data_IF_991041347922
#
_entry.id   IF_991041347922
#
_cell.length_a   1.000
_cell.length_b   1.000
_cell.length_c   1.000
_cell.angle_alpha   90.00
_cell.angle_beta   90.00
_cell.angle_gamma   90.00
#
_symmetry.space_group_name_H-M   'P 1'
#
loop_
_entity.id
_entity.type
_entity.pdbx_description
1 polymer ?
#
# COMPACT_ATOMS: atom_id res chain seq x y z
N UNK A 1 -21.47 35.48 -20.25
CA UNK A 1 -21.56 35.58 -18.68
C UNK A 1 -19.88 35.81 -18.05
N UNK A 2 -20.39 35.83 -16.59
CA UNK A 2 -18.32 36.58 -15.85
C UNK A 2 -18.22 34.94 -15.48
N UNK A 3 -17.40 34.47 -15.40
CA UNK A 3 -16.80 33.17 -14.79
C UNK A 3 -17.03 33.39 -13.21
N UNK A 4 -17.33 32.39 -12.91
CA UNK A 4 -17.82 31.67 -11.37
C UNK A 4 -16.45 31.19 -10.95
N UNK A 5 -15.95 32.28 -10.17
CA UNK A 5 -14.55 31.49 -9.22
C UNK A 5 -15.24 31.36 -8.31
N UNK A 6 -14.44 29.75 -8.07
CA UNK A 6 -14.98 28.94 -6.31
C UNK A 6 -14.81 29.81 -5.59
N UNK A 7 -14.58 30.74 -5.32
CA UNK A 7 -13.82 31.89 -4.30
C UNK A 7 -15.10 32.87 -4.07
N UNK A 8 -16.41 32.80 -5.09
CA UNK A 8 -17.45 33.97 -4.93
C UNK A 8 -18.43 32.68 -4.06
N UNK A 9 -18.74 31.64 -4.28
CA UNK A 9 -19.33 30.54 -3.11
C UNK A 9 -19.42 30.84 -1.81
N UNK A 10 -20.90 30.73 -1.58
CA UNK A 10 -21.03 31.12 0.17
C UNK A 10 -19.82 29.51 0.97
N UNK A 11 -19.17 30.59 2.06
CA UNK A 11 -18.28 29.68 2.78
C UNK A 11 -19.11 28.54 3.52
N UNK A 12 -20.53 28.26 3.96
CA UNK A 12 -20.88 27.10 4.32
C UNK A 12 -20.98 25.99 2.62
N UNK A 13 -21.48 26.62 1.26
CA UNK A 13 -21.05 25.75 0.45
C UNK A 13 -19.74 25.41 0.35
N UNK A 14 -18.84 26.67 0.63
CA UNK A 14 -17.10 25.83 0.21
C UNK A 14 -16.77 25.32 0.98
N UNK A 15 -17.18 24.80 2.60
CA UNK A 15 -17.28 23.69 3.88
C UNK A 15 -17.80 22.42 3.19
N UNK A 16 -18.96 22.43 2.93
CA UNK A 16 -19.96 21.56 2.40
C UNK A 16 -19.08 20.53 0.81
N UNK A 17 -18.86 21.45 0.02
CA UNK A 17 -17.62 20.73 -0.86
C UNK A 17 -16.09 20.70 -0.49
N UNK A 18 -15.97 21.13 0.50
CA UNK A 18 -14.62 20.83 1.39
C UNK A 18 -14.32 19.64 1.83
N UNK A 19 -15.50 19.28 2.72
CA UNK A 19 -16.11 18.04 3.52
C UNK A 19 -16.18 16.73 2.94
N UNK A 20 -16.07 17.19 1.41
CA UNK A 20 -16.91 15.91 0.75
C UNK A 20 -15.24 15.23 -0.19
N UNK A 21 -14.15 16.20 -0.29
CA UNK A 21 -12.76 16.06 -0.61
C UNK A 21 -11.86 14.69 0.11
N UNK A 22 -10.98 13.97 -0.13
CA UNK A 22 -10.10 13.42 0.47
C UNK A 22 -9.32 14.31 1.04
N UNK A 23 -8.86 14.17 2.11
CA UNK A 23 -7.69 14.79 3.18
C UNK A 23 -6.79 15.54 2.33
N UNK A 24 -5.92 14.73 1.37
CA UNK A 24 -5.18 15.33 0.69
C UNK A 24 -5.51 16.46 0.06
N UNK A 25 -6.72 16.47 -0.78
CA UNK A 25 -7.13 17.57 -1.46
C UNK A 25 -7.66 18.93 -0.41
N UNK A 26 -7.79 18.39 0.14
CA UNK A 26 -8.49 19.56 1.23
C UNK A 26 -6.94 20.41 2.00
N UNK A 27 -6.43 19.64 2.40
CA UNK A 27 -4.30 20.06 2.70
C UNK A 27 -4.68 20.92 1.48
N UNK A 28 -4.31 20.63 0.08
CA UNK A 28 -4.00 21.25 -1.43
C UNK A 28 -4.55 22.58 -1.35
N UNK A 29 -6.11 22.76 -1.10
CA UNK A 29 -7.07 23.95 -1.24
C UNK A 29 -6.29 24.48 -0.34
N UNK A 30 -6.66 24.60 0.76
CA UNK A 30 -6.37 25.24 2.48
C UNK A 30 -5.04 26.10 1.79
N UNK A 31 -3.75 25.30 1.10
CA UNK A 31 -2.72 26.26 0.43
C UNK A 31 -2.90 26.85 -0.63
N UNK A 32 -4.28 27.27 -1.13
CA UNK A 32 -4.23 28.01 -2.61
C UNK A 32 -4.83 29.39 -1.93
N UNK A 33 -5.45 29.75 -0.96
CA UNK A 33 -5.69 31.28 -0.36
C UNK A 33 -6.29 31.49 0.75
N UNK A 34 -6.54 32.36 1.37
CA UNK A 34 -6.99 32.67 2.82
C UNK A 34 -8.00 32.30 3.28
N UNK A 35 -8.99 32.15 2.36
CA UNK A 35 -10.32 32.22 2.77
C UNK A 35 -10.70 30.48 2.96
N UNK A 36 -10.14 29.49 2.09
CA UNK A 36 -9.97 28.33 1.95
C UNK A 36 -8.82 28.03 3.43
N UNK A 37 -8.21 28.63 3.94
CA UNK A 37 -7.28 28.50 4.97
C UNK A 37 -7.99 28.63 6.07
N UNK A 38 -8.90 29.85 6.54
CA UNK A 38 -9.75 30.04 7.75
C UNK A 38 -10.91 29.16 7.71
N UNK A 39 -11.54 28.70 6.29
CA UNK A 39 -12.48 27.64 6.48
C UNK A 39 -12.03 26.73 6.94
N UNK A 40 -11.18 25.97 6.30
CA UNK A 40 -10.19 24.71 7.15
C UNK A 40 -9.61 24.28 8.49
N UNK A 41 -9.72 26.49 9.02
CA UNK A 41 -8.97 26.26 10.48
C UNK A 41 -9.79 25.63 11.52
N UNK A 42 -10.59 25.16 11.10
CA UNK A 42 -11.47 24.37 12.44
C UNK A 42 -11.47 23.25 12.81
N UNK A 43 -11.42 22.57 13.96
CA UNK A 43 -10.92 21.54 14.34
C UNK A 43 -12.20 20.44 14.36
N UNK A 44 -13.37 20.47 14.48
CA UNK A 44 -14.42 20.28 14.05
C UNK A 44 -14.49 19.73 12.22
N UNK A 45 -14.09 20.19 11.55
CA UNK A 45 -14.10 20.34 10.26
C UNK A 45 -13.05 18.98 9.50
N UNK A 46 -12.08 19.08 10.33
CA UNK A 46 -11.29 17.94 10.27
C UNK A 46 -11.76 16.66 11.04
N UNK A 47 -12.82 16.44 11.88
CA UNK A 47 -13.05 15.55 12.31
C UNK A 47 -14.01 14.96 11.36
N UNK A 48 -14.84 15.98 11.02
CA UNK A 48 -15.46 15.60 9.97
C UNK A 48 -15.12 14.63 8.69
N UNK A 49 -13.89 15.36 7.80
CA UNK A 49 -13.11 14.71 7.05
C UNK A 49 -12.52 13.62 7.43
N UNK A 50 -12.11 13.34 8.94
CA UNK A 50 -11.60 12.19 9.07
C UNK A 50 -12.58 10.95 9.07
N UNK A 51 -13.34 11.03 9.70
CA UNK A 51 -14.83 10.46 10.00
C UNK A 51 -14.80 9.98 8.66
N UNK A 52 -15.64 10.86 7.85
CA UNK A 52 -15.90 10.26 5.96
C UNK A 52 -14.49 9.70 5.72
N UNK A 53 -13.31 10.34 5.28
CA UNK A 53 -12.15 9.15 4.99
C UNK A 53 -12.06 8.01 5.43
N UNK A 54 -12.08 7.95 6.61
CA UNK A 54 -12.18 6.65 7.24
C UNK A 54 -13.08 5.54 7.76
N UNK A 55 -14.25 6.15 7.74
CA UNK A 55 -15.05 5.84 8.80
C UNK A 55 -15.26 6.01 10.28
N UNK A 56 -16.80 5.32 10.53
CA UNK A 56 -16.48 5.78 11.68
C UNK A 56 -16.04 5.57 13.43
N UNK A 57 -15.44 4.44 13.33
CA UNK A 57 -14.22 4.46 14.68
C UNK A 57 -13.51 5.54 14.39
N UNK A 58 -13.18 6.13 13.45
CA UNK A 58 -12.06 7.64 13.12
C UNK A 58 -12.80 7.95 15.21
N UNK A 59 -13.90 8.37 14.48
CA UNK A 59 -14.26 9.15 16.06
C UNK A 59 -13.95 9.08 17.08
N UNK A 60 -13.68 7.74 17.91
CA UNK A 60 -13.25 7.39 18.66
C UNK A 60 -11.99 7.49 19.24
N UNK A 61 -11.01 7.77 18.11
CA UNK A 61 -9.59 8.41 18.76
C UNK A 61 -9.01 9.32 19.52
N UNK A 62 -8.59 8.93 20.40
CA UNK A 62 -7.92 9.91 21.70
C UNK A 62 -6.65 10.22 21.40
N UNK A 63 -5.94 9.96 20.19
CA UNK A 63 -4.19 10.27 20.10
C UNK A 63 -3.96 11.53 19.52
N UNK A 64 -4.85 12.40 19.29
CA UNK A 64 -4.46 13.68 19.14
C UNK A 64 -5.91 14.16 19.08
N UNK A 65 -6.05 15.79 20.15
CA UNK A 65 -6.54 16.81 20.22
C UNK A 65 -6.73 17.47 18.71
N UNK A 66 -5.60 17.64 18.02
CA UNK A 66 -5.60 18.54 16.85
C UNK A 66 -6.24 17.28 15.33
N UNK A 67 -7.16 17.57 14.99
CA UNK A 67 -7.88 16.71 13.59
C UNK A 67 -6.87 17.21 12.60
N UNK A 68 -6.37 18.16 12.63
CA UNK A 68 -5.52 18.14 11.23
C UNK A 68 -3.81 17.56 11.27
N UNK A 69 -3.44 17.47 12.74
CA UNK A 69 -2.28 16.52 12.40
C UNK A 69 -2.91 14.79 12.55
N UNK A 70 -4.03 14.44 13.17
CA UNK A 70 -4.34 13.27 13.15
C UNK A 70 -4.43 12.97 11.81
N UNK A 71 -5.09 13.39 10.89
CA UNK A 71 -5.31 13.53 9.22
C UNK A 71 -3.78 13.43 8.39
N UNK A 72 -2.69 14.20 9.01
CA UNK A 72 -1.20 14.54 8.33
C UNK A 72 -0.75 13.64 8.76
N UNK A 73 -1.04 13.24 9.86
CA UNK A 73 -0.14 11.73 10.31
C UNK A 73 -0.40 10.44 9.30
N UNK A 74 -1.42 10.26 8.72
CA UNK A 74 -1.77 9.51 7.80
C UNK A 74 -1.96 9.34 6.81
N UNK A 75 -1.64 10.19 6.25
CA UNK A 75 -1.54 10.44 5.21
C UNK A 75 -0.23 10.28 4.18
N UNK A 76 0.00 9.92 2.82
CA UNK A 76 0.92 10.18 2.18
C UNK A 76 0.75 11.48 0.63
N UNK A 77 1.81 11.87 0.88
CA UNK A 77 2.10 13.28 -0.46
C UNK A 77 2.68 13.01 -1.97
N UNK A 78 2.90 11.58 -1.90
CA UNK A 78 3.86 11.34 -2.69
C UNK A 78 3.66 10.73 -3.82
N UNK A 79 3.88 11.10 -5.41
CA UNK A 79 3.21 10.52 -6.70
C UNK A 79 4.45 9.28 -6.80
N UNK A 80 3.90 8.00 -6.77
CA UNK A 80 4.84 6.71 -7.13
C UNK A 80 5.28 7.00 -8.17
N UNK A 81 6.33 6.47 -8.91
CA UNK A 81 6.96 6.58 -10.27
C UNK A 81 6.28 4.63 -10.87
N UNK A 82 5.45 4.50 -11.75
CA UNK A 82 5.41 3.33 -12.26
C UNK A 82 6.33 2.31 -12.96
N UNK A 83 6.63 1.70 -12.49
CA UNK A 83 7.73 0.91 -13.13
C UNK A 83 7.73 -0.62 -14.16
N UNK A 84 8.55 -0.69 -14.92
CA UNK A 84 8.29 -1.88 -15.82
C UNK A 84 8.23 -3.31 -15.03
N UNK A 85 8.11 -3.40 -13.63
CA UNK A 85 7.85 -4.60 -13.23
C UNK A 85 6.54 -4.61 -12.52
N UNK A 86 5.63 -3.58 -12.35
CA UNK A 86 4.33 -3.17 -12.17
C UNK A 86 4.01 -3.92 -11.07
N UNK A 87 4.82 -3.52 -9.65
CA UNK A 87 4.46 -4.25 -8.17
C UNK A 87 3.35 -3.69 -7.60
N UNK A 88 2.77 -4.78 -6.94
CA UNK A 88 1.30 -3.92 -6.80
C UNK A 88 1.45 -2.83 -5.40
N UNK A 89 2.46 -2.80 -5.04
CA UNK A 89 2.19 -1.53 -4.10
C UNK A 89 2.48 0.09 -4.92
N UNK A 90 2.94 -0.12 -6.10
CA UNK A 90 2.89 0.97 -7.12
C UNK A 90 1.42 1.62 -7.05
N UNK A 91 0.36 0.73 -6.86
CA UNK A 91 -0.53 1.07 -7.36
C UNK A 91 -1.47 1.80 -6.10
N UNK A 92 -1.06 1.44 -4.81
CA UNK A 92 -1.73 1.92 -3.43
C UNK A 92 -0.93 2.88 -3.14
N UNK A 93 -1.29 4.13 -3.06
CA UNK A 93 -0.03 5.28 -2.44
C UNK A 93 -0.38 5.69 -1.04
N UNK A 94 -2.13 5.52 -0.95
CA UNK A 94 -2.53 5.35 0.05
C UNK A 94 -1.82 5.10 1.14
N UNK A 95 -1.45 5.32 2.61
CA UNK A 95 -1.11 4.29 4.09
C UNK A 95 -1.71 3.02 4.60
N UNK A 96 -2.79 3.23 4.35
CA UNK A 96 -3.80 2.03 4.51
C UNK A 96 -4.09 1.03 3.50
N UNK A 97 -4.73 1.43 1.96
CA UNK A 97 -4.90 0.86 1.09
C UNK A 97 -2.96 -0.06 0.91
N UNK A 98 -2.10 0.83 1.06
CA UNK A 98 -0.62 0.06 1.04
C UNK A 98 -0.19 -1.19 1.72
N UNK A 99 -0.81 -0.91 3.06
CA UNK A 99 -0.66 -1.97 4.45
C UNK A 99 -1.57 -3.02 3.99
N UNK A 100 -3.04 -2.51 3.36
CA UNK A 100 -3.77 -4.23 2.81
C UNK A 100 -3.31 -4.56 1.89
N UNK A 101 -2.82 -4.15 0.99
CA UNK A 101 -2.22 -4.69 -0.38
C UNK A 101 -0.43 -5.24 0.29
N UNK A 102 0.12 -4.86 0.84
CA UNK A 102 1.42 -5.33 1.44
C UNK A 102 1.26 -6.89 2.33
N UNK A 103 -0.12 -6.80 3.05
CA UNK A 103 -0.41 -7.97 3.73
C UNK A 103 -1.03 -9.05 3.41
N UNK A 104 -1.87 -9.11 2.37
CA UNK A 104 -2.44 -9.53 1.33
C UNK A 104 -1.44 -10.53 0.34
N UNK A 105 -0.68 -9.60 0.23
CA UNK A 105 0.45 -10.18 -0.85
C UNK A 105 1.97 -10.80 -0.22
N UNK A 106 2.14 -10.43 1.01
CA UNK A 106 3.39 -11.18 1.68
C UNK A 106 3.15 -12.69 1.66
N UNK A 107 4.06 -13.40 1.45
CA UNK A 107 3.92 -14.77 1.13
C UNK A 107 3.19 -15.62 -0.03
N UNK A 108 2.68 -14.68 -0.74
CA UNK A 108 1.74 -15.27 -2.03
C UNK A 108 2.33 -14.95 -2.76
N UNK A 109 2.80 -16.06 -3.77
CA UNK A 109 2.55 -15.47 -5.32
C UNK A 109 1.72 -15.83 -6.51
N UNK A 110 1.37 -14.95 -7.55
CA UNK A 110 0.39 -15.41 -8.42
C UNK A 110 -0.38 -13.65 -8.26
N UNK A 111 0.42 -12.58 -9.58
CA UNK A 111 0.34 -11.58 -9.30
C UNK A 111 -0.96 -11.05 -9.56
N UNK A 112 -2.18 -11.58 -10.66
CA UNK A 112 -3.67 -11.03 -10.60
C UNK A 112 -4.29 -12.16 -9.81
N UNK A 113 -4.20 -13.08 -9.06
CA UNK A 113 -5.08 -13.87 -7.94
C UNK A 113 -4.72 -12.35 -6.78
N UNK A 114 -3.87 -12.02 -6.43
CA UNK A 114 -3.23 -10.99 -5.23
C UNK A 114 -3.57 -9.92 -6.01
N UNK A 115 -3.87 -9.54 -7.21
CA UNK A 115 -4.63 -8.03 -7.26
C UNK A 115 -5.75 -8.24 -7.14
N UNK A 116 -6.65 -9.06 -7.83
CA UNK A 116 -8.07 -9.37 -7.56
C UNK A 116 -8.44 -9.27 -6.21
N UNK A 117 -7.96 -10.30 -5.40
CA UNK A 117 -8.01 -10.02 -3.93
C UNK A 117 -8.01 -8.88 -3.16
N UNK A 118 -7.26 -8.06 -3.79
CA UNK A 118 -6.93 -6.53 -2.71
C UNK A 118 -7.99 -5.69 -3.41
N UNK A 119 -8.36 -5.62 -4.67
CA UNK A 119 -9.79 -4.92 -5.38
C UNK A 119 -10.91 -5.59 -4.59
N UNK A 120 -10.58 -6.92 -4.48
CA UNK A 120 -12.18 -7.48 -3.99
C UNK A 120 -12.36 -6.48 -2.67
N UNK A 121 -11.13 -6.99 -1.34
CA UNK A 121 -11.03 -6.48 -0.36
C UNK A 121 -11.23 -4.78 -0.16
N UNK A 122 -10.83 -4.06 -1.16
CA UNK A 122 -11.22 -2.84 -0.64
C UNK A 122 -12.28 -2.03 -1.39
N UNK A 123 -12.91 -3.26 -2.38
CA UNK A 123 -14.22 -2.83 -2.69
C UNK A 123 -15.71 -3.16 -1.84
N UNK A 124 -15.40 -4.27 -0.90
CA UNK A 124 -15.60 -4.56 0.03
C UNK A 124 -15.77 -4.07 1.64
N UNK A 125 -14.47 -3.37 1.88
CA UNK A 125 -14.13 -3.16 2.79
C UNK A 125 -13.64 -1.95 2.65
N UNK A 126 -14.35 -0.80 2.32
CA UNK A 126 -13.47 0.52 1.77
C UNK A 126 -12.99 1.78 2.48
N UNK A 127 -12.90 1.60 3.71
CA UNK A 127 -12.34 2.31 4.86
C UNK A 127 -11.69 1.38 5.76
N UNK A 128 -10.62 1.82 6.37
CA UNK A 128 -10.38 1.27 7.53
C UNK A 128 -10.95 0.78 9.10
N UNK A 129 -12.15 1.18 9.17
CA UNK A 129 -13.34 1.50 9.77
C UNK A 129 -14.23 0.20 9.47
N UNK A 130 -13.93 -0.22 8.11
CA UNK A 130 -14.95 -1.19 7.55
C UNK A 130 -14.23 -2.66 7.44
N UNK A 131 -13.22 -2.38 7.35
CA UNK A 131 -11.43 -3.64 7.44
C UNK A 131 -11.75 -4.32 8.95
N UNK A 132 -11.93 -2.57 9.94
CA UNK A 132 -11.93 -3.33 11.85
C UNK A 132 -12.56 -3.86 12.00
N UNK A 133 -14.19 -3.17 11.82
CA UNK A 133 -15.45 -4.47 11.83
C UNK A 133 -15.66 -5.20 10.80
N UNK A 134 -15.09 -5.90 9.85
CA UNK A 134 -15.44 -6.42 9.04
C UNK A 134 -15.94 -7.83 9.82
N UNK A 135 -16.73 -8.67 9.35
CA UNK A 135 -16.78 -10.20 9.67
C UNK A 135 -15.94 -11.02 9.08
N UNK A 136 -15.90 -12.25 10.03
CA UNK A 136 -14.14 -12.71 9.86
C UNK A 136 -14.53 -14.44 8.72
N UNK A 137 -16.11 -14.47 8.71
CA UNK A 137 -16.19 -15.26 7.72
C UNK A 137 -16.32 -14.76 6.10
N UNK A 138 -17.04 -13.51 5.80
CA UNK A 138 -16.80 -12.65 4.94
C UNK A 138 -15.42 -12.16 4.14
N UNK A 139 -14.25 -11.85 5.26
CA UNK A 139 -13.19 -11.66 5.20
C UNK A 139 -12.53 -12.85 5.38
N UNK A 140 -12.17 -13.77 5.19
CA UNK A 140 -11.96 -15.15 5.24
C UNK A 140 -12.12 -15.57 3.89
N UNK A 141 -13.39 -15.72 3.23
CA UNK A 141 -14.26 -15.39 1.99
C UNK A 141 -13.39 -15.15 0.66
N UNK A 142 -13.33 -13.89 0.65
CA UNK A 142 -12.39 -13.51 -0.31
C UNK A 142 -10.41 -13.05 -0.09
N UNK A 143 -10.25 -13.74 0.95
CA UNK A 143 -8.90 -14.18 1.40
C UNK A 143 -8.43 -15.61 0.90
N UNK A 144 -9.54 -16.32 0.38
CA UNK A 144 -8.94 -17.88 0.38
C UNK A 144 -8.60 -18.15 -0.58
N UNK A 145 -8.56 -17.03 -2.01
CA UNK A 145 -7.66 -17.71 -3.33
C UNK A 145 -6.14 -17.45 -2.52
N UNK A 146 -5.68 -16.64 -1.71
CA UNK A 146 -4.73 -16.01 -1.65
C UNK A 146 -3.81 -17.37 -0.66
N UNK A 147 -4.65 -17.49 0.56
CA UNK A 147 -4.16 -18.40 1.56
C UNK A 147 -4.10 -17.71 2.78
N UNK A 148 -3.62 -18.17 3.55
CA UNK A 148 -3.68 -17.57 4.85
C UNK A 148 -4.82 -17.09 5.87
N UNK A 149 -5.44 -17.76 5.46
CA UNK A 149 -6.72 -16.59 5.44
C UNK A 149 -7.10 -15.89 7.14
N UNK A 150 -6.91 -16.58 8.20
CA UNK A 150 -7.29 -16.42 9.70
C UNK A 150 -6.24 -15.55 10.15
N UNK A 151 -4.33 -16.15 9.46
CA UNK A 151 -3.73 -14.90 9.92
C UNK A 151 -3.89 -13.43 9.33
N UNK A 152 -4.02 -13.48 8.17
CA UNK A 152 -4.49 -12.12 7.63
C UNK A 152 -6.09 -11.49 7.66
N UNK A 153 -7.03 -12.42 7.89
CA UNK A 153 -8.46 -11.67 8.74
C UNK A 153 -7.88 -11.08 9.69
N UNK A 154 -6.83 -11.76 10.83
CA UNK A 154 -6.60 -10.85 12.32
C UNK A 154 -5.80 -9.57 11.68
N UNK A 155 -4.83 -10.10 11.08
CA UNK A 155 -3.61 -8.99 10.25
C UNK A 155 -4.52 -7.98 9.91
N UNK A 156 -5.63 -7.49 8.76
CA UNK A 156 -5.94 -6.43 8.55
C UNK A 156 -6.93 -6.02 9.28
N UNK A 157 -8.46 -6.57 10.40
CA UNK A 157 -8.69 -6.26 10.80
C UNK A 157 -7.93 -5.74 12.10
N UNK A 158 -6.42 -5.90 12.92
CA UNK A 158 -6.13 -5.28 13.76
C UNK A 158 -4.96 -4.21 13.48
N UNK A 159 -4.61 -4.58 12.09
CA UNK A 159 -3.91 -3.22 11.84
C UNK A 159 -4.67 -1.83 11.00
N UNK A 160 -6.03 -2.41 10.81
CA UNK A 160 -7.13 -0.81 10.63
C UNK A 160 -7.43 -0.65 11.60
N UNK A 161 -7.85 -1.10 12.51
CA UNK A 161 -7.96 -0.18 14.50
C UNK A 161 -7.01 0.47 14.57
N UNK A 162 -5.90 -0.07 14.97
CA UNK A 162 -4.51 0.05 15.30
C UNK A 162 -4.07 1.42 14.32
N UNK A 163 -4.51 1.49 13.35
CA UNK A 163 -4.24 2.57 11.95
C UNK A 163 -5.13 4.12 12.65
N UNK A 164 -6.24 3.81 13.08
CA UNK A 164 -7.11 5.03 13.72
C UNK A 164 -7.00 4.81 14.96
N UNK A 165 -6.73 4.04 16.19
CA UNK A 165 -6.43 4.35 17.20
C UNK A 165 -5.41 4.40 18.06
N UNK A 166 -4.01 4.52 17.15
CA UNK A 166 -2.64 4.43 18.14
C UNK A 166 -2.07 5.86 17.46
N UNK A 167 -1.14 6.16 18.46
CA UNK A 167 -0.15 7.27 17.74
C UNK A 167 1.41 6.51 17.59
N UNK A 168 0.25 5.63 16.42
CA UNK A 168 1.76 4.90 15.47
C UNK A 168 2.55 6.23 14.23
N UNK A 169 3.48 5.87 14.72
CA UNK A 169 4.63 6.37 13.55
C UNK A 169 5.32 5.93 12.28
N UNK A 170 5.50 4.51 12.53
CA UNK A 170 5.98 3.21 11.68
C UNK A 170 4.90 2.03 11.51
N UNK A 171 4.80 1.20 10.74
CA UNK A 171 4.42 0.07 10.74
C UNK A 171 4.31 -0.64 11.50
N UNK A 172 5.59 -0.99 11.75
CA UNK A 172 6.04 -1.99 12.59
C UNK A 172 5.51 -2.61 13.57
N UNK A 173 4.83 -1.28 14.40
CA UNK A 173 4.30 -1.23 15.26
C UNK A 173 2.65 -2.08 15.15
N UNK A 174 1.61 -2.08 14.00
CA UNK A 174 1.12 -3.09 14.23
C UNK A 174 1.28 -4.27 13.82
N UNK A 175 0.24 -5.14 14.45
CA UNK A 175 0.25 -6.64 14.10
C UNK A 175 0.15 -7.41 12.69
N UNK A 176 0.85 -7.98 12.50
CA UNK A 176 1.23 -8.59 11.33
C UNK A 176 2.10 -7.75 10.48
N UNK A 177 2.46 -6.46 10.42
CA UNK A 177 3.26 -5.58 9.24
C UNK A 177 4.90 -5.75 9.64
N UNK A 178 5.35 -7.14 9.34
CA UNK A 178 6.66 -7.31 9.49
C UNK A 178 7.80 -6.54 8.78
N UNK A 179 8.90 -6.40 8.85
CA UNK A 179 10.07 -6.14 7.80
C UNK A 179 9.61 -5.60 6.63
N UNK A 180 9.22 -6.66 5.89
CA UNK A 180 8.73 -6.38 4.23
C UNK A 180 7.79 -5.07 3.70
N UNK A 181 6.81 -5.38 4.77
CA UNK A 181 5.51 -4.04 5.21
C UNK A 181 6.44 -2.73 5.30
N UNK A 182 7.20 -2.78 6.38
CA UNK A 182 7.96 -1.00 6.63
C UNK A 182 8.81 -1.03 5.48
N UNK A 183 9.71 -1.51 4.87
CA UNK A 183 10.25 -1.28 3.62
C UNK A 183 9.23 -0.97 2.55
N UNK A 184 8.66 -1.74 1.81
CA UNK A 184 7.75 -1.24 1.54
C UNK A 184 7.64 0.33 1.53
N UNK A 185 6.33 0.41 2.40
CA UNK A 185 5.73 1.66 2.83
C UNK A 185 6.81 2.96 2.95
N UNK A 186 8.26 2.91 3.88
CA UNK A 186 8.98 3.88 3.53
C UNK A 186 9.37 3.79 1.81
N UNK A 187 9.19 3.01 0.72
CA UNK A 187 9.41 3.01 -0.08
C UNK A 187 8.61 4.06 -1.00
N UNK A 188 7.01 3.45 -0.71
CA UNK A 188 5.80 4.11 -1.82
C UNK A 188 5.80 4.90 -0.93
N UNK A 189 4.96 5.12 0.30
CA UNK A 189 4.38 6.27 1.25
C UNK A 189 5.09 7.19 1.53
N UNK A 190 6.55 7.35 2.37
CA UNK A 190 7.44 8.17 2.53
C UNK A 190 8.12 8.35 1.37
N UNK A 191 8.65 7.56 0.65
CA UNK A 191 9.10 7.96 -0.57
C UNK A 191 10.70 7.75 -0.52
N UNK A 192 10.82 7.07 0.19
CA UNK A 192 12.78 6.53 0.59
C UNK A 192 13.77 6.24 -0.98
N UNK A 193 14.63 6.47 -1.27
CA UNK A 193 14.70 5.96 -2.18
C UNK A 193 16.08 4.76 -2.06
N UNK A 194 16.60 4.57 -0.45
CA UNK A 194 17.79 4.28 -0.49
C UNK A 194 17.49 2.76 -0.52
N UNK A 195 18.59 1.74 -1.09
CA UNK A 195 18.01 0.31 -0.64
C UNK A 195 19.15 -0.26 0.98
N UNK A 196 19.49 0.55 1.22
CA UNK A 196 20.33 0.51 2.53
C UNK A 196 19.17 -0.45 3.87
N UNK A 197 19.76 -1.58 3.56
CA UNK A 197 19.00 -2.62 4.94
C UNK A 197 17.50 -2.92 4.56
N UNK A 198 17.35 -2.42 2.86
CA UNK A 198 15.97 -3.46 2.38
C UNK A 198 16.24 -4.95 2.12
N UNK A 199 15.23 -6.03 2.38
CA UNK A 199 15.65 -7.10 2.65
C UNK A 199 14.79 -7.94 1.28
N UNK A 200 14.12 -7.39 0.92
CA UNK A 200 13.31 -7.99 -0.26
C UNK A 200 13.71 -7.34 -1.76
N UNK A 201 13.31 -8.85 -2.69
CA UNK A 201 14.26 -8.81 -3.98
C UNK A 201 13.08 -7.68 -4.97
N UNK A 202 12.37 -7.75 -4.88
CA UNK A 202 11.10 -7.15 -5.48
C UNK A 202 11.17 -5.49 -5.18
N UNK A 203 11.70 -5.17 -3.86
CA UNK A 203 11.74 -3.74 -3.21
C UNK A 203 13.05 -3.01 -3.63
N UNK A 204 13.92 -3.75 -3.74
CA UNK A 204 15.49 -3.20 -4.10
C UNK A 204 15.69 -3.32 -5.50
N UNK A 205 14.94 -4.23 -6.56
CA UNK A 205 14.57 -4.00 -7.61
C UNK A 205 14.20 -2.82 -8.43
N UNK A 206 12.81 -2.17 -7.96
CA UNK A 206 12.47 -1.21 -8.24
C UNK A 206 13.32 -0.17 -8.05
N UNK A 207 13.97 0.06 -6.52
CA UNK A 207 14.79 0.66 -5.97
C UNK A 207 16.13 1.44 -6.61
N UNK A 208 17.06 0.13 -7.29
CA UNK A 208 17.59 0.01 -8.66
C UNK A 208 16.90 0.74 -10.04
N UNK A 209 15.94 0.51 -10.22
CA UNK A 209 15.52 0.96 -11.39
C UNK A 209 15.45 2.69 -11.40
N UNK A 210 14.70 2.68 -10.12
CA UNK A 210 14.28 4.75 -9.80
C UNK A 210 15.23 5.38 -9.89
N UNK A 211 17.00 4.54 -9.15
CA UNK A 211 18.17 4.94 -9.39
C UNK A 211 18.78 5.12 -10.66
N UNK A 212 18.49 4.36 -11.79
CA UNK A 212 18.94 4.60 -12.81
C UNK A 212 18.08 5.40 -13.86
N UNK A 213 16.91 5.10 -13.31
CA UNK A 213 15.76 6.60 -14.59
C UNK A 213 16.36 8.00 -14.16
N UNK A 214 16.51 7.98 -12.41
CA UNK A 214 17.05 9.46 -12.51
C UNK A 214 18.22 9.48 -12.92
N UNK A 215 19.67 9.14 -13.01
CA UNK A 215 20.71 9.36 -13.45
C UNK A 215 20.25 9.90 -14.71
N UNK A 216 19.58 9.27 -15.58
CA UNK A 216 19.57 9.85 -16.96
C UNK A 216 18.70 10.98 -17.28
N UNK A 217 17.91 11.05 -16.29
CA UNK A 217 17.37 12.91 -16.31
C UNK A 217 18.72 13.92 -16.07
N UNK A 218 19.38 13.83 -15.13
CA UNK A 218 20.62 14.21 -14.63
C UNK A 218 21.63 14.79 -16.21
N UNK A 219 21.98 13.76 -16.70
CA UNK A 219 22.87 13.62 -17.64
C UNK A 219 22.16 14.41 -19.03
N UNK A 220 20.53 15.27 -19.13
CA UNK A 220 20.11 15.48 -20.40
C UNK A 220 20.10 17.08 -19.86
N UNK A 221 20.47 17.33 -18.65
CA UNK A 221 20.47 19.38 -18.64
C UNK A 221 21.81 19.75 -18.48
N UNK A 222 23.06 19.11 -18.98
CA UNK A 222 24.26 19.04 -18.94
C UNK A 222 25.04 19.77 -20.50
N UNK A 223 24.13 19.87 -21.45
CA UNK A 223 24.54 19.67 -23.00
C UNK A 223 23.22 20.74 -23.29
N UNK A 224 23.08 21.76 -23.05
CA UNK A 224 21.90 22.84 -22.95
C UNK A 224 22.88 24.20 -22.79
N UNK A 225 24.00 24.62 -22.59
CA UNK A 225 24.74 25.53 -22.28
C UNK A 225 25.56 25.49 -22.80
N UNK A 226 26.02 25.59 -24.51
CA UNK A 226 27.05 26.50 -24.84
C UNK A 226 26.88 25.97 -26.45
N UNK A 227 26.47 26.83 -27.21
CA UNK A 227 26.95 27.31 -28.62
C UNK A 227 26.21 28.50 -29.22
N UNK A 228 26.75 29.96 -29.40
CA UNK A 228 26.41 31.02 -30.20
C UNK A 228 27.49 31.11 -30.87
N UNK A 229 27.26 31.62 -32.15
CA UNK A 229 28.15 32.13 -32.86
C UNK A 229 28.91 31.28 -34.00
N UNK A 230 28.98 31.61 -35.18
CA UNK A 230 30.25 30.77 -35.56
C UNK A 230 29.95 30.23 -37.05
N UNK A 231 30.25 31.03 -38.34
CA UNK A 231 29.56 30.98 -40.00
C UNK A 231 31.00 30.46 -40.75
N UNK A 232 30.57 29.43 -41.43
CA UNK A 232 30.82 29.48 -43.09
C UNK A 232 31.25 28.23 -43.30
N UNK A 233 32.17 28.00 -44.60
CA UNK A 233 32.84 26.60 -45.32
C UNK A 233 32.34 25.72 -45.44
N UNK A 234 31.61 25.17 -46.52
CA UNK A 234 31.31 24.72 -47.80
C UNK A 234 32.28 23.84 -48.01
N UNK A 235 31.92 22.16 -47.46
CA UNK A 235 32.81 21.03 -48.93
C UNK A 235 31.82 19.85 -49.36
N UNK A 236 32.55 19.22 -49.81
CA UNK A 236 31.31 18.52 -51.00
C UNK A 236 32.38 16.93 -51.33
N UNK A 237 31.21 16.14 -51.46
CA UNK A 237 31.33 14.79 -51.78
C UNK A 237 31.47 13.52 -50.76
N UNK A 238 31.48 12.39 -50.45
CA UNK A 238 30.66 11.51 -51.52
C UNK A 238 29.69 10.42 -51.32
N UNK A 239 29.37 9.49 -52.01
CA UNK A 239 28.39 8.52 -52.02
C UNK A 239 28.87 7.13 -51.65
N UNK A 240 28.62 6.70 -51.20
CA UNK A 240 28.82 4.81 -50.12
C UNK A 240 27.35 3.77 -50.15
N UNK A 241 27.61 3.01 -50.67
CA UNK A 241 26.47 2.18 -51.48
C UNK A 241 26.17 0.61 -50.15
N UNK A 242 25.37 0.16 -50.33
CA UNK A 242 24.98 -1.10 -49.38
C UNK A 242 25.17 -1.17 -47.97
N UNK A 243 23.96 -2.00 -47.50
CA UNK A 243 23.13 -3.12 -47.67
C UNK A 243 23.53 -4.22 -47.53
N UNK A 244 22.40 -5.43 -47.47
CA UNK A 244 22.44 -7.14 -46.81
C UNK A 244 23.13 -7.29 -45.78
N UNK A 245 22.37 -8.23 -44.85
CA UNK A 245 21.73 -9.27 -44.84
C UNK A 245 21.93 -10.26 -43.79
N UNK A 246 20.90 -10.99 -42.84
CA UNK A 246 21.40 -12.09 -42.51
C UNK A 246 20.65 -12.17 -41.02
N UNK A 247 19.39 -12.62 -41.26
CA UNK A 247 19.00 -14.18 -41.05
C UNK A 247 18.92 -15.00 -39.83
N UNK A 248 17.46 -15.35 -39.63
CA UNK A 248 17.60 -15.64 -38.15
C UNK A 248 17.94 -17.54 -37.70
N UNK A 249 18.05 -17.69 -36.25
CA UNK A 249 17.99 -18.84 -36.42
C UNK A 249 17.57 -19.12 -35.12
N UNK A 250 15.95 -19.69 -35.57
CA UNK A 250 14.92 -20.51 -34.25
C UNK A 250 15.65 -21.79 -33.84
N UNK A 251 15.84 -22.10 -32.16
CA UNK A 251 16.12 -23.34 -31.76
C UNK A 251 15.07 -23.39 -30.45
N UNK A 252 13.94 -24.15 -30.85
CA UNK A 252 13.16 -24.97 -29.71
C UNK A 252 13.79 -26.42 -29.56
N UNK A 253 13.98 -26.25 -28.49
CA UNK A 253 13.66 -27.90 -27.80
C UNK A 253 12.90 -28.06 -26.55
N UNK A 254 12.21 -29.52 -26.58
CA UNK A 254 11.16 -29.65 -25.67
C UNK A 254 12.12 -30.59 -24.62
N UNK A 255 11.32 -30.41 -23.47
CA UNK A 255 11.45 -31.52 -22.06
C UNK A 255 11.75 -32.69 -22.11
N UNK A 256 12.43 -32.75 -20.82
CA UNK A 256 12.28 -34.24 -20.24
C UNK A 256 12.42 -34.05 -18.57
N UNK A 257 11.74 -34.08 -17.31
CA UNK A 257 11.00 -35.30 -17.02
C UNK A 257 12.15 -35.77 -15.84
N UNK A 258 12.21 -36.31 -14.75
CA UNK A 258 10.81 -36.45 -13.56
C UNK A 258 10.83 -36.13 -12.67
N UNK A 259 10.16 -36.65 -11.66
CA UNK A 259 9.89 -37.00 -10.38
C UNK A 259 11.05 -37.32 -9.23
N UNK A 260 10.89 -36.79 -7.97
CA UNK A 260 11.15 -37.75 -6.76
C UNK A 260 10.07 -37.10 -5.93
N UNK A 261 9.03 -38.10 -5.13
CA UNK A 261 8.20 -37.61 -4.28
C UNK A 261 8.82 -39.12 -2.83
N UNK A 262 8.69 -38.43 -1.72
CA UNK A 262 8.88 -39.38 -0.42
C UNK A 262 8.35 -38.72 0.28
N UNK A 263 7.29 -39.57 1.47
CA UNK A 263 6.69 -39.12 2.10
C UNK A 263 6.94 -40.11 3.42
N UNK A 264 7.23 -39.29 4.83
CA UNK A 264 7.65 -40.53 5.77
C UNK A 264 6.34 -40.14 7.13
N UNK A 265 5.85 -40.98 7.79
CA UNK A 265 4.74 -40.91 9.03
C UNK A 265 4.95 -42.32 9.42
N UNK A 266 5.42 -42.43 10.93
CA UNK A 266 5.30 -43.14 11.62
C UNK A 266 5.59 -42.22 12.80
N UNK A 267 4.69 -41.97 13.95
CA UNK A 267 3.77 -42.97 14.59
C UNK A 267 4.38 -43.77 15.43
N UNK A 268 4.13 -43.71 16.49
CA UNK A 268 4.14 -44.83 17.69
C UNK A 268 3.47 -44.77 18.88
N UNK A 269 2.78 -45.45 19.08
CA UNK A 269 2.16 -45.98 20.28
C UNK A 269 2.95 -46.84 20.98
N UNK A 270 2.41 -47.22 22.94
CA UNK A 270 1.68 -46.91 23.60
C UNK A 270 1.80 -47.51 25.06
N UNK A 271 0.85 -47.75 25.67
CA UNK A 271 0.41 -48.60 26.91
C UNK A 271 0.91 -47.61 27.77
N UNK A 272 0.77 -48.22 29.31
CA UNK A 272 -0.50 -48.25 30.12
C UNK A 272 -0.56 -47.61 31.03
N UNK A 273 -1.00 -47.97 32.25
CA UNK A 273 -1.81 -49.34 33.13
C UNK A 273 -2.64 -48.86 34.28
N UNK A 274 -3.98 -49.03 33.78
CA UNK A 274 -5.22 -49.15 35.00
C UNK A 274 -5.16 -48.77 36.17
N UNK A 275 -6.40 -47.97 36.84
CA UNK A 275 -7.19 -48.25 37.98
C UNK A 275 -7.09 -48.35 39.27
N UNK A 276 -7.69 -47.54 40.26
CA UNK A 276 -9.00 -47.84 41.58
C UNK A 276 -9.38 -46.75 42.00
N UNK A 277 -10.91 -46.56 42.06
CA UNK A 277 -11.45 -46.87 43.51
C UNK A 277 -10.66 -45.92 44.87
N UNK A 278 -11.23 -45.73 45.62
CA UNK A 278 -12.68 -45.52 46.21
C UNK A 278 -12.61 -43.95 47.28
N UNK A 279 -13.56 -43.23 47.87
CA UNK A 279 -15.44 -44.18 48.42
C UNK A 279 -16.15 -42.52 49.14
N UNK A 280 -17.38 -42.63 48.87
CA UNK A 280 -18.10 -41.86 49.93
C UNK A 280 -18.15 -40.12 50.38
N UNK A 281 -18.69 -39.62 49.93
CA UNK A 281 -19.70 -38.61 50.85
C UNK A 281 -20.44 -37.26 50.24
N UNK A 282 -21.73 -36.84 50.55
CA UNK A 282 -22.81 -37.24 51.06
C UNK A 282 -23.63 -35.90 52.02
N UNK A 283 -23.90 -34.74 51.60
CA UNK A 283 -24.38 -34.31 52.15
C UNK A 283 -26.02 -33.34 50.47
N UNK A 284 -27.00 -33.24 51.00
CA UNK A 284 -28.02 -33.00 51.74
C UNK A 284 -27.60 -31.69 52.10
N UNK A 285 -28.30 -30.20 51.30
CA UNK A 285 -29.30 -29.92 52.20
C UNK A 285 -30.55 -29.39 51.06
N UNK A 286 -31.72 -29.53 51.40
CA UNK A 286 -32.98 -28.57 50.65
C UNK A 286 -33.90 -28.47 51.41
N UNK A 287 -34.48 -27.27 51.48
CA UNK A 287 -35.07 -26.35 51.97
C UNK A 287 -35.23 -24.64 51.17
#
# INVERSE_FOLDING_TARGET
MAPLFIQKLPDEALLLVMARLPVTSVLALRATCRQLSTLAAANHFWKEVAVRQWGPVAAEQSVSENWMEYCQSRMSFRTVANSPFRLVQEKYTDPWQHLVCCLTCTRTSGSETVQNTIETLLRGFPTPSAMAGADEGELKAVLRPVGLQDARCRALQRMSSDFLLTAWKTPQQFYGCGKFVSDSWRIFCTGETSCRGVEDVNLKRYLHWLATGRAGTRTANTTADQRVGGTTARSVAALGRSSRKGTAKRKTLRSRQNDAVTVVVRQQSGMALRRSTRTTARGKEKR
#
